data_IF_239723992140
#
_entry.id   IF_239723992140
#
_cell.length_a   1.000
_cell.length_b   1.000
_cell.length_c   1.000
_cell.angle_alpha   90.00
_cell.angle_beta   90.00
_cell.angle_gamma   90.00
#
_symmetry.space_group_name_H-M   'P 1'
#
loop_
_entity.id
_entity.type
_entity.pdbx_description
1 polymer ?
#
# COMPACT_ATOMS: atom_id res chain seq x y z
N UNK A 1 -5.23 3.23 21.21
CA UNK A 1 -4.19 4.37 20.81
C UNK A 1 -3.87 4.65 21.98
N UNK A 2 -2.26 4.86 21.29
CA UNK A 2 -1.23 5.08 22.26
C UNK A 2 -1.16 6.29 22.49
N UNK A 3 -0.96 7.46 23.27
CA UNK A 3 -0.80 8.43 23.76
C UNK A 3 0.64 8.96 23.81
N UNK A 4 0.73 10.31 23.41
CA UNK A 4 2.41 10.48 23.32
C UNK A 4 3.23 10.65 24.46
N UNK A 5 4.44 10.44 24.30
CA UNK A 5 5.34 9.98 25.84
C UNK A 5 5.17 8.43 26.30
N UNK A 6 4.22 7.53 25.71
CA UNK A 6 4.03 6.59 25.94
C UNK A 6 5.41 5.37 25.48
N UNK A 7 6.20 4.90 26.14
CA UNK A 7 7.39 4.06 26.19
C UNK A 7 6.94 2.56 26.33
N UNK A 8 7.23 1.87 24.84
CA UNK A 8 7.05 0.95 24.71
C UNK A 8 8.78 -0.33 24.71
N UNK A 9 8.37 -1.34 25.04
CA UNK A 9 10.22 -1.73 24.86
C UNK A 9 11.16 -1.38 26.00
N UNK A 10 10.36 -0.13 27.03
CA UNK A 10 11.99 0.89 27.20
C UNK A 10 12.39 1.53 26.48
N UNK A 11 12.04 1.44 25.27
CA UNK A 11 12.93 1.89 23.87
C UNK A 11 12.13 3.14 23.38
N UNK A 12 11.11 2.65 22.84
CA UNK A 12 10.19 3.75 21.88
C UNK A 12 9.43 4.20 22.05
N UNK A 13 9.76 5.26 22.43
CA UNK A 13 8.87 6.67 23.11
C UNK A 13 8.28 7.29 21.74
N UNK A 14 6.65 7.35 21.95
CA UNK A 14 5.19 8.04 21.39
C UNK A 14 5.83 9.61 21.11
N UNK A 15 5.54 9.73 19.65
CA UNK A 15 6.38 11.16 19.74
C UNK A 15 4.72 11.71 19.06
N UNK A 16 3.80 10.93 18.39
CA UNK A 16 2.26 10.97 17.74
C UNK A 16 1.90 10.35 16.42
N UNK A 17 1.11 10.40 16.47
CA UNK A 17 0.30 9.42 15.37
C UNK A 17 0.51 10.51 14.04
N UNK A 18 0.98 9.26 12.84
CA UNK A 18 1.18 9.65 11.69
C UNK A 18 -0.04 9.33 10.79
N UNK A 19 -0.76 8.22 10.70
CA UNK A 19 -2.07 7.73 10.49
C UNK A 19 -2.49 6.39 10.84
N UNK A 20 -3.72 6.58 10.86
CA UNK A 20 -4.81 5.02 11.00
C UNK A 20 -5.51 4.33 9.89
N UNK A 21 -5.24 3.47 9.82
CA UNK A 21 -5.89 2.34 8.52
C UNK A 21 -6.82 1.21 9.16
N UNK A 22 -7.16 0.59 8.01
CA UNK A 22 -8.16 -0.39 8.73
C UNK A 22 -7.47 -1.78 9.44
N UNK A 23 -6.56 -1.40 9.54
CA UNK A 23 -4.99 -2.79 9.84
C UNK A 23 -4.31 -2.45 10.58
N UNK A 24 -4.33 -0.99 11.29
CA UNK A 24 -3.84 -0.45 12.26
C UNK A 24 -3.70 0.92 12.68
N UNK A 25 -2.58 1.12 13.41
CA UNK A 25 -2.09 2.51 13.54
C UNK A 25 -1.05 2.93 13.47
N UNK A 26 0.01 3.28 12.65
CA UNK A 26 1.15 4.01 12.67
C UNK A 26 1.57 5.54 13.33
N UNK A 27 2.61 5.07 14.30
CA UNK A 27 2.66 6.42 15.33
C UNK A 27 4.52 6.94 14.83
N UNK A 28 4.87 7.78 14.93
CA UNK A 28 6.22 8.36 14.59
C UNK A 28 6.59 8.35 16.12
N UNK A 29 8.07 8.12 16.31
CA UNK A 29 7.97 7.45 17.59
C UNK A 29 10.07 7.18 17.61
N UNK A 30 10.35 7.65 19.14
CA UNK A 30 11.85 7.95 19.25
C UNK A 30 12.22 6.47 19.49
N UNK A 31 13.06 6.10 19.07
CA UNK A 31 14.70 5.33 19.45
C UNK A 31 15.19 5.39 20.49
N UNK A 32 14.81 5.60 21.60
CA UNK A 32 15.73 6.39 22.33
C UNK A 32 17.18 5.52 22.93
N UNK A 33 17.57 4.13 22.11
CA UNK A 33 18.83 3.52 22.65
C UNK A 33 19.62 4.42 21.34
N UNK A 34 19.72 4.61 20.32
CA UNK A 34 19.91 5.15 19.36
C UNK A 34 19.83 6.44 19.26
N UNK A 35 19.13 7.40 19.52
CA UNK A 35 18.64 8.51 19.45
C UNK A 35 17.95 8.84 17.72
N UNK A 36 16.95 8.28 17.18
CA UNK A 36 17.06 8.31 16.10
C UNK A 36 15.27 8.48 16.10
N UNK A 37 14.72 8.83 15.01
CA UNK A 37 12.74 8.75 14.74
C UNK A 37 13.00 7.41 14.16
N UNK A 38 11.66 6.86 14.18
CA UNK A 38 11.05 5.39 13.63
C UNK A 38 9.70 5.57 13.48
N UNK A 39 8.89 4.86 12.46
CA UNK A 39 7.97 4.53 12.35
C UNK A 39 7.69 3.30 12.79
N UNK A 40 6.74 3.25 14.05
CA UNK A 40 5.91 1.91 14.69
C UNK A 40 4.46 1.66 14.05
N UNK A 41 4.29 0.73 13.69
CA UNK A 41 2.92 0.22 13.15
C UNK A 41 2.38 -0.65 13.88
N UNK A 42 1.20 -0.46 15.02
CA UNK A 42 0.49 -1.05 15.77
C UNK A 42 -0.48 -1.58 15.14
N UNK A 43 -0.81 -3.54 15.48
CA UNK A 43 -1.94 -3.96 14.74
C UNK A 43 -2.01 -4.72 16.09
N UNK A 44 -3.91 -4.79 15.87
CA UNK A 44 -4.60 -5.83 17.53
C UNK A 44 -3.93 -6.99 16.98
N UNK A 45 -3.67 -8.31 18.30
CA UNK A 45 -3.36 -9.02 17.93
C UNK A 45 -4.79 -9.71 17.87
N UNK A 46 -4.99 -10.63 16.85
CA UNK A 46 -6.16 -11.71 16.47
C UNK A 46 -6.15 -12.47 17.63
N UNK A 47 -7.22 -13.24 18.04
CA UNK A 47 -7.46 -14.31 19.50
C UNK A 47 -6.94 -15.56 18.77
N UNK A 48 -6.03 -15.62 19.51
CA UNK A 48 -5.01 -16.97 19.30
C UNK A 48 -3.31 -16.58 19.01
N UNK A 49 -2.74 -17.86 19.75
CA UNK A 49 -1.49 -18.22 19.62
C UNK A 49 -0.72 -18.47 18.03
N UNK A 50 -1.24 -18.24 17.14
CA UNK A 50 -1.80 -18.75 15.65
C UNK A 50 -1.21 -17.31 14.95
N UNK A 51 -2.45 -16.55 15.44
CA UNK A 51 -1.86 -15.13 14.89
C UNK A 51 -0.30 -14.62 15.22
N UNK A 52 -0.19 -14.62 16.64
CA UNK A 52 1.37 -13.90 16.95
C UNK A 52 2.59 -14.89 16.26
N UNK A 53 2.43 -16.30 15.52
CA UNK A 53 3.16 -16.76 14.44
C UNK A 53 3.24 -16.21 13.38
N UNK A 54 2.39 -16.39 12.85
CA UNK A 54 2.09 -15.28 11.56
C UNK A 54 2.73 -14.27 10.88
N UNK A 55 2.34 -13.17 12.38
CA UNK A 55 3.11 -12.02 12.24
C UNK A 55 4.15 -12.28 12.63
N UNK A 56 5.04 -12.90 13.40
CA UNK A 56 6.59 -13.65 13.30
C UNK A 56 7.04 -13.58 12.07
N UNK A 57 6.43 -14.54 11.36
CA UNK A 57 6.90 -15.31 10.40
C UNK A 57 7.14 -14.09 9.08
N UNK A 58 5.77 -12.87 9.03
CA UNK A 58 5.50 -12.10 8.11
C UNK A 58 6.57 -11.09 8.42
N UNK A 59 6.93 -10.44 9.73
CA UNK A 59 8.51 -9.30 10.48
C UNK A 59 9.25 -9.88 9.67
N UNK A 60 9.89 -11.26 10.05
CA UNK A 60 10.57 -11.86 9.33
C UNK A 60 11.22 -11.95 8.00
N UNK A 61 10.11 -12.04 6.83
CA UNK A 61 10.16 -11.86 5.75
C UNK A 61 10.63 -10.59 5.48
N UNK A 62 9.67 -9.56 5.70
CA UNK A 62 9.95 -8.32 5.44
C UNK A 62 11.37 -7.55 5.73
N UNK A 63 11.76 -7.82 7.26
CA UNK A 63 12.76 -7.86 7.71
C UNK A 63 14.14 -8.36 6.68
N UNK A 64 13.41 -9.36 5.91
CA UNK A 64 14.57 -9.53 5.12
C UNK A 64 14.90 -8.81 3.79
N UNK A 65 13.75 -8.21 3.52
CA UNK A 65 13.82 -7.62 2.26
C UNK A 65 14.45 -6.54 2.17
N UNK A 66 15.61 -6.47 0.63
CA UNK A 66 16.20 -4.58 0.51
C UNK A 66 16.21 -4.15 -0.70
N UNK A 67 15.30 -2.90 -0.74
CA UNK A 67 14.97 -2.38 -1.80
C UNK A 67 15.07 -1.16 -1.48
N UNK A 68 15.92 -0.40 -2.44
CA UNK A 68 15.32 1.46 -2.28
C UNK A 68 14.31 1.91 -2.28
N UNK A 69 13.16 1.43 -2.45
CA UNK A 69 11.85 1.98 -2.68
C UNK A 69 11.10 1.52 -1.36
N UNK A 70 11.68 0.53 -0.79
CA UNK A 70 10.93 -0.05 0.84
C UNK A 70 11.51 0.85 2.21
N UNK A 71 10.67 0.90 3.15
CA UNK A 71 11.78 1.37 4.00
C UNK A 71 12.10 -0.23 4.61
N UNK A 72 13.26 0.24 5.51
CA UNK A 72 14.02 -1.10 6.20
C UNK A 72 13.01 -1.48 7.54
N UNK A 73 12.87 -2.60 7.84
CA UNK A 73 12.53 -3.47 9.22
C UNK A 73 13.43 -3.62 9.95
N UNK A 74 13.25 -2.46 11.35
CA UNK A 74 14.66 -3.04 12.05
C UNK A 74 14.19 -3.40 13.23
N UNK A 75 12.96 -3.70 13.45
CA UNK A 75 12.29 -4.54 14.69
C UNK A 75 10.93 -5.57 14.73
N UNK A 76 10.67 -5.98 15.40
CA UNK A 76 9.35 -6.42 15.69
C UNK A 76 9.34 -6.97 17.34
N UNK A 77 8.28 -6.79 18.03
CA UNK A 77 7.75 -6.99 19.00
C UNK A 77 6.04 -7.01 19.26
N UNK A 78 5.90 -7.78 20.40
CA UNK A 78 4.23 -7.93 20.76
C UNK A 78 4.37 -7.47 22.28
N UNK A 79 3.09 -6.13 22.64
CA UNK A 79 3.00 -5.70 24.00
C UNK A 79 1.86 -5.34 24.43
N UNK A 80 1.48 -5.39 25.31
CA UNK A 80 0.03 -5.20 25.59
C UNK A 80 -1.34 -5.41 25.11
N UNK A 81 -0.92 -6.89 24.61
CA UNK A 81 -2.02 -7.36 23.17
C UNK A 81 -1.93 -6.54 22.29
N UNK A 82 -1.08 -5.67 21.43
CA UNK A 82 -0.91 -5.16 20.04
C UNK A 82 0.75 -6.22 19.61
N UNK A 83 0.98 -6.23 18.32
CA UNK A 83 1.83 -6.00 17.62
C UNK A 83 2.51 -5.74 16.91
N UNK A 84 3.43 -4.99 17.28
CA UNK A 84 4.25 -4.20 16.60
C UNK A 84 5.71 -4.19 15.60
N UNK A 85 5.26 -3.49 14.59
CA UNK A 85 6.57 -3.29 13.48
C UNK A 85 7.15 -2.01 13.78
N UNK A 86 8.63 -2.07 13.84
CA UNK A 86 9.15 -0.83 13.70
C UNK A 86 9.87 -1.26 12.46
N UNK A 87 10.20 0.58 11.73
CA UNK A 87 10.48 0.63 10.12
C UNK A 87 11.01 1.94 10.48
N UNK A 88 11.56 2.46 9.46
CA UNK A 88 12.61 3.23 9.10
C UNK A 88 11.40 4.40 8.86
N UNK A 89 11.24 5.31 9.21
CA UNK A 89 11.18 6.70 9.02
C UNK A 89 11.31 7.65 8.12
N UNK A 90 10.32 7.17 7.13
CA UNK A 90 10.47 7.69 5.71
C UNK A 90 9.31 9.52 5.98
N UNK A 91 10.39 10.61 5.94
CA UNK A 91 10.41 11.97 5.78
C UNK A 91 10.08 12.26 4.77
N UNK A 92 8.16 13.02 4.16
CA UNK A 92 8.20 13.40 3.11
C UNK A 92 6.65 13.76 2.92
N UNK A 93 6.14 13.70 1.71
CA UNK A 93 4.44 13.52 1.83
C UNK A 93 4.47 12.32 0.68
N UNK A 94 2.94 11.86 1.05
CA UNK A 94 2.02 11.18 0.35
C UNK A 94 1.73 11.26 -0.69
N UNK A 95 1.71 10.85 -2.03
CA UNK A 95 0.94 11.19 -3.39
C UNK A 95 -0.55 11.56 -3.81
N UNK A 96 -0.97 11.05 -2.60
CA UNK A 96 -2.71 11.47 -2.31
C UNK A 96 -2.89 12.86 -1.60
N UNK A 97 -2.35 13.34 -0.49
CA UNK A 97 -1.88 14.43 -0.09
C UNK A 97 -1.61 15.35 -0.90
N UNK A 98 -0.37 15.02 -1.77
CA UNK A 98 0.32 16.10 -2.85
C UNK A 98 -0.79 16.72 -3.62
N UNK A 99 -1.35 15.29 -4.00
CA UNK A 99 -2.51 15.44 -5.58
C UNK A 99 -3.66 16.06 -4.70
N UNK A 100 -3.82 16.24 -3.96
CA UNK A 100 -5.08 17.24 -3.11
C UNK A 100 -4.35 18.61 -2.97
N UNK A 101 -3.28 18.64 -2.69
CA UNK A 101 -3.05 20.29 -2.26
C UNK A 101 -2.61 20.50 -3.52
N UNK A 102 -2.11 20.14 -4.76
CA UNK A 102 -1.90 20.35 -6.31
C UNK A 102 -3.42 20.58 -6.95
N UNK A 103 -4.18 19.87 -6.48
CA UNK A 103 -5.67 20.57 -7.28
C UNK A 103 -5.48 19.95 -8.63
N UNK A 104 -4.36 19.52 -9.37
CA UNK A 104 -4.48 19.24 -10.48
C UNK A 104 -3.15 17.82 -10.98
N UNK A 105 -3.47 17.76 -11.82
CA UNK A 105 -2.53 16.46 -12.29
C UNK A 105 -0.98 16.54 -12.54
N UNK A 106 -0.03 15.65 -11.88
CA UNK A 106 0.95 15.28 -12.13
C UNK A 106 1.82 15.54 -13.48
N UNK A 107 2.66 16.49 -13.61
CA UNK A 107 3.79 15.84 -14.95
C UNK A 107 3.66 14.79 -15.46
N UNK A 108 3.39 14.02 -16.74
CA UNK A 108 3.71 12.63 -17.36
C UNK A 108 4.85 12.24 -16.75
N UNK A 109 6.31 12.89 -17.25
CA UNK A 109 7.65 12.44 -17.25
C UNK A 109 7.95 12.31 -15.35
N UNK A 110 6.92 13.32 -14.69
CA UNK A 110 7.57 12.77 -13.24
C UNK A 110 6.67 11.16 -12.53
N UNK A 111 5.40 11.09 -13.22
CA UNK A 111 4.70 9.79 -12.97
C UNK A 111 5.03 8.67 -13.17
N UNK A 112 5.60 9.15 -14.97
CA UNK A 112 6.70 7.55 -15.36
C UNK A 112 7.95 7.31 -14.63
N UNK A 113 8.53 8.30 -14.31
CA UNK A 113 9.44 8.02 -13.21
C UNK A 113 9.31 7.59 -11.85
N UNK A 114 8.03 7.39 -11.08
CA UNK A 114 7.90 7.17 -10.00
C UNK A 114 7.09 5.71 -10.70
N UNK A 115 6.22 5.37 -11.43
CA UNK A 115 5.92 4.25 -11.97
C UNK A 115 6.91 3.55 -12.31
N UNK A 116 8.25 3.46 -13.04
CA UNK A 116 9.39 2.84 -12.67
C UNK A 116 9.81 2.22 -11.86
N UNK A 117 10.44 3.50 -10.63
CA UNK A 117 11.02 2.67 -9.44
C UNK A 117 9.99 1.63 -8.91
N UNK A 118 9.01 2.34 -8.93
CA UNK A 118 7.44 1.25 -8.33
C UNK A 118 7.32 -0.47 -9.17
N UNK A 119 7.59 -0.20 -10.23
CA UNK A 119 7.94 -1.55 -11.20
C UNK A 119 9.13 -2.24 -10.68
N UNK A 120 9.73 -1.54 -10.65
CA UNK A 120 11.45 -2.35 -10.18
C UNK A 120 10.99 -2.89 -9.22
N UNK A 121 10.67 -2.39 -8.10
CA UNK A 121 10.27 -2.90 -6.54
C UNK A 121 9.02 -3.94 -7.15
N UNK A 122 8.01 -4.16 -7.66
CA UNK A 122 7.13 -4.80 -7.76
C UNK A 122 7.64 -6.11 -8.46
N UNK A 123 8.78 -6.50 -9.16
CA UNK A 123 9.59 -6.80 -9.96
C UNK A 123 10.15 -7.85 -9.14
N UNK A 124 10.94 -6.88 -7.78
CA UNK A 124 12.15 -7.67 -6.62
C UNK A 124 10.91 -8.58 -6.11
N UNK A 125 9.71 -8.13 -5.53
CA UNK A 125 9.32 -8.35 -4.91
C UNK A 125 8.19 -9.90 -5.16
N UNK A 126 7.57 -9.68 -6.89
CA UNK A 126 7.49 -10.69 -7.19
C UNK A 126 7.69 -11.68 -7.34
N UNK A 127 9.22 -11.74 -7.68
CA UNK A 127 10.71 -13.21 -8.40
C UNK A 127 11.04 -13.14 -6.63
N UNK A 128 10.71 -13.12 -5.31
CA UNK A 128 10.64 -13.85 -4.37
C UNK A 128 9.85 -15.23 -4.13
N UNK A 129 10.34 -16.44 -3.45
CA UNK A 129 9.67 -17.70 -3.48
C UNK A 129 9.46 -17.87 -1.77
N UNK A 130 8.31 -17.81 -1.20
CA UNK A 130 6.92 -17.72 -2.29
C UNK A 130 7.12 -15.83 -2.90
N UNK A 131 6.44 -16.04 -4.23
CA UNK A 131 5.84 -14.40 -4.11
C UNK A 131 5.41 -13.18 -3.11
N UNK A 132 5.88 -12.15 -2.95
CA UNK A 132 5.20 -10.97 -2.08
C UNK A 132 4.54 -10.18 -2.69
N UNK A 133 3.54 -10.25 -2.52
CA UNK A 133 2.13 -9.11 -3.26
C UNK A 133 2.09 -8.15 -1.80
N UNK A 134 1.35 -6.89 -2.60
CA UNK A 134 1.70 -5.73 -1.58
C UNK A 134 0.00 -5.77 -1.05
N UNK A 135 -0.64 -5.66 -2.52
CA UNK A 135 -2.34 -5.84 -2.47
C UNK A 135 -3.12 -4.31 -1.81
N UNK A 136 -2.38 -3.46 -2.02
CA UNK A 136 -2.62 -2.07 -1.24
C UNK A 136 -1.89 -1.30 -1.67
N UNK A 137 -1.77 -1.45 -3.08
CA UNK A 137 -1.22 -0.08 -3.96
C UNK A 137 -1.96 1.32 -4.34
N UNK A 138 -1.67 1.99 -3.82
CA UNK A 138 -2.31 3.78 -3.67
C UNK A 138 -1.83 4.67 -3.39
N UNK A 139 -1.81 5.71 -4.24
CA UNK A 139 -1.43 7.30 -3.85
C UNK A 139 -1.06 7.19 -1.87
N UNK A 140 -2.07 6.99 -1.62
CA UNK A 140 -1.59 7.71 0.37
C UNK A 140 -0.13 6.43 0.76
N UNK A 141 -0.15 5.34 0.00
CA UNK A 141 1.19 4.49 0.33
C UNK A 141 2.06 4.80 -0.36
N UNK A 142 2.39 5.71 -1.34
CA UNK A 142 3.51 6.32 -2.03
C UNK A 142 3.37 7.38 -1.72
N UNK A 143 4.91 7.69 -1.14
CA UNK A 143 5.66 8.68 -0.18
C UNK A 143 6.69 9.47 -1.25
N UNK A 144 7.23 10.29 -0.94
CA UNK A 144 8.15 11.36 -1.80
C UNK A 144 8.96 11.84 -0.61
N UNK A 145 10.56 11.62 -0.84
CA UNK A 145 11.27 12.82 0.13
C UNK A 145 11.22 13.52 -0.56
N UNK A 146 12.46 14.57 0.23
CA UNK A 146 12.87 15.86 -0.29
C UNK A 146 13.58 15.55 -1.38
N UNK A 147 14.31 14.20 -1.27
CA UNK A 147 15.36 14.13 -2.81
C UNK A 147 14.61 13.62 -3.95
N UNK A 148 13.45 13.73 -3.83
CA UNK A 148 12.63 12.87 -4.46
C UNK A 148 12.46 11.51 -4.41
N UNK A 149 12.77 11.22 -4.13
CA UNK A 149 12.83 9.21 -4.15
C UNK A 149 11.34 8.71 -3.51
N UNK A 150 11.10 8.06 -4.30
CA UNK A 150 9.56 6.87 -3.86
C UNK A 150 9.80 5.85 -3.17
N UNK A 151 9.11 5.65 -1.96
CA UNK A 151 9.04 4.96 -1.25
C UNK A 151 7.29 4.01 -1.22
N UNK A 152 7.04 3.31 -1.13
CA UNK A 152 5.72 2.44 -1.09
C UNK A 152 6.07 1.76 0.54
N UNK A 153 4.99 2.37 0.66
CA UNK A 153 4.29 1.88 2.46
C UNK A 153 3.68 0.59 2.82
N UNK A 154 3.39 0.67 4.05
CA UNK A 154 2.22 0.23 4.32
C UNK A 154 2.19 -1.64 3.26
N UNK A 155 2.95 -2.47 3.01
CA UNK A 155 2.86 -3.45 3.58
C UNK A 155 1.40 -4.27 3.86
N UNK A 156 0.71 -4.99 3.21
CA UNK A 156 -0.47 -5.48 3.69
C UNK A 156 -0.15 -6.53 4.61
N UNK A 157 0.27 -6.71 5.78
CA UNK A 157 0.78 -7.22 6.83
C UNK A 157 -0.15 -8.45 7.48
N UNK A 158 -1.48 -8.45 7.17
CA UNK A 158 -2.14 -9.20 7.17
C UNK A 158 -3.01 -10.07 6.66
N UNK A 159 -2.14 -10.45 5.20
CA UNK A 159 -2.87 -10.82 3.96
C UNK A 159 -2.14 -12.50 3.67
N UNK A 160 -1.74 -13.28 4.49
CA UNK A 160 -1.38 -14.16 4.10
C UNK A 160 -0.66 -14.82 3.00
N UNK A 161 0.80 -15.39 2.98
CA UNK A 161 1.37 -15.84 1.82
C UNK A 161 0.66 -16.35 0.35
N UNK A 162 0.75 -15.84 -0.14
CA UNK A 162 0.16 -16.56 -1.85
C UNK A 162 -0.18 -18.00 -1.74
N UNK A 163 -1.37 -17.90 -1.85
CA UNK A 163 -1.92 -19.50 -1.70
C UNK A 163 -2.65 -20.42 -0.65
N UNK A 164 -2.79 -19.06 0.52
CA UNK A 164 -3.81 -19.43 1.25
C UNK A 164 -4.57 -18.85 1.40
N UNK A 165 -6.42 -18.96 1.02
CA UNK A 165 -7.06 -18.26 1.17
C UNK A 165 -7.78 -18.12 2.69
N UNK A 166 -7.56 -16.82 2.92
CA UNK A 166 -8.08 -16.17 4.45
C UNK A 166 -9.44 -16.83 4.56
N UNK A 167 -8.81 -17.79 5.58
CA UNK A 167 -9.95 -18.89 6.30
C UNK A 167 -11.05 -17.72 6.45
N UNK A 168 -12.55 -17.93 5.82
CA UNK A 168 -13.89 -16.99 6.07
C UNK A 168 -14.08 -17.16 7.40
N UNK A 169 -13.75 -16.05 7.33
CA UNK A 169 -14.79 -15.20 8.50
C UNK A 169 -14.53 -13.75 9.20
N UNK A 170 -15.24 -13.37 8.98
CA UNK A 170 -15.89 -12.09 10.11
C UNK A 170 -15.50 -10.65 9.86
N UNK A 171 -16.27 -9.96 9.63
CA UNK A 171 -16.23 -8.42 9.38
C UNK A 171 -15.93 -7.53 8.30
N UNK A 172 -17.14 -7.03 7.75
CA UNK A 172 -16.72 -6.14 6.58
C UNK A 172 -15.74 -4.73 6.83
N UNK A 173 -15.18 -5.20 7.84
CA UNK A 173 -13.92 -3.85 8.36
C UNK A 173 -12.23 -4.78 8.08
N UNK A 174 -12.75 -5.67 8.15
CA UNK A 174 -11.01 -6.50 7.77
C UNK A 174 -10.60 -6.94 5.94
N UNK A 175 -11.59 -5.86 5.21
CA UNK A 175 -11.05 -6.16 3.64
C UNK A 175 -9.64 -4.75 3.79
N UNK A 176 -8.66 -5.23 4.09
CA UNK A 176 -7.45 -4.24 3.68
C UNK A 176 -7.05 -3.75 2.26
N UNK A 177 -7.98 -3.56 1.65
CA UNK A 177 -7.74 -2.96 0.31
C UNK A 177 -8.80 -1.41 0.30
N UNK A 178 -8.30 -0.41 -0.80
CA UNK A 178 -9.01 0.54 -0.74
C UNK A 178 -9.80 0.44 -2.36
N UNK A 179 -11.21 0.21 -2.05
CA UNK A 179 -12.29 -0.10 -3.16
C UNK A 179 -11.65 0.58 -4.54
N UNK A 180 -11.31 1.93 -4.18
CA UNK A 180 -10.96 2.53 -5.84
C UNK A 180 -9.86 2.14 -6.72
N UNK A 181 -8.66 1.45 -6.11
CA UNK A 181 -7.25 0.64 -6.43
C UNK A 181 -7.33 -0.98 -6.45
N UNK A 182 -8.05 -1.54 -6.26
CA UNK A 182 -8.28 -2.78 -5.87
C UNK A 182 -8.77 -3.68 -7.15
N UNK A 183 -8.50 -4.46 -7.45
CA UNK A 183 -9.03 -5.46 -8.28
C UNK A 183 -9.99 -5.92 -8.14
N UNK A 184 -10.74 -6.64 -9.13
CA UNK A 184 -12.08 -7.41 -8.96
C UNK A 184 -11.74 -8.41 -7.75
N UNK A 185 -10.75 -9.39 -8.20
CA UNK A 185 -10.62 -10.89 -7.62
C UNK A 185 -10.24 -10.40 -6.24
N UNK A 186 -9.39 -9.08 -6.29
CA UNK A 186 -9.32 -8.50 -4.52
C UNK A 186 -10.55 -8.45 -3.74
N UNK A 187 -11.71 -7.70 -4.51
CA UNK A 187 -12.98 -7.61 -4.08
C UNK A 187 -13.65 -8.64 -3.92
N UNK A 188 -14.05 -9.98 -4.38
CA UNK A 188 -14.42 -11.03 -4.81
C UNK A 188 -13.85 -11.80 -3.74
N UNK A 189 -12.35 -11.58 -3.25
CA UNK A 189 -11.57 -12.42 -2.24
C UNK A 189 -11.20 -14.09 -2.92
N UNK A 190 -11.54 -13.83 -4.45
CA UNK A 190 -11.00 -14.91 -5.59
C UNK A 190 -9.46 -15.14 -5.41
N UNK A 191 -8.30 -15.00 -4.50
CA UNK A 191 -7.24 -14.66 -4.36
C UNK A 191 -6.82 -14.10 -5.66
N UNK A 192 -5.16 -13.82 -5.13
CA UNK A 192 -4.32 -12.36 -5.97
C UNK A 192 -3.20 -12.63 -6.78
N UNK A 193 -2.17 -12.72 -7.60
CA UNK A 193 -1.17 -12.59 -7.97
C UNK A 193 -0.60 -11.24 -8.06
N UNK A 194 0.67 -11.55 -9.28
CA UNK A 194 1.30 -10.60 -9.43
C UNK A 194 0.50 -9.34 -10.27
N UNK A 195 -0.79 -9.66 -10.85
CA UNK A 195 -1.27 -8.77 -11.65
C UNK A 195 -2.22 -8.11 -11.38
N UNK A 196 -2.72 -8.46 -9.58
CA UNK A 196 -3.41 -7.46 -8.92
C UNK A 196 -2.72 -5.97 -8.47
N UNK A 197 -1.05 -6.51 -7.87
CA UNK A 197 -0.25 -5.32 -7.77
C UNK A 197 -0.49 -4.22 -8.94
N UNK A 198 0.00 -4.89 -9.94
CA UNK A 198 -0.09 -4.16 -11.57
C UNK A 198 -1.56 -3.44 -11.68
N UNK A 199 -2.47 -4.28 -11.52
CA UNK A 199 -3.97 -3.48 -11.60
C UNK A 199 -3.91 -2.31 -10.75
N UNK A 200 -3.49 -2.08 -9.08
CA UNK A 200 -3.43 -1.02 -8.47
C UNK A 200 -2.53 -0.39 -8.86
N UNK A 201 -1.34 -0.47 -8.83
CA UNK A 201 -0.32 0.64 -9.76
C UNK A 201 -1.41 1.06 -11.40
N UNK A 202 -1.82 0.66 -11.82
CA UNK A 202 -2.55 1.17 -13.16
C UNK A 202 -3.10 2.02 -12.70
N UNK A 203 -4.38 1.91 -11.82
CA UNK A 203 -5.05 2.47 -10.88
C UNK A 203 -5.01 3.85 -10.65
N UNK A 204 -3.63 3.81 -9.76
CA UNK A 204 -2.79 4.92 -8.96
C UNK A 204 -2.16 5.55 -10.13
N UNK A 205 -1.43 5.20 -11.00
CA UNK A 205 -0.93 6.23 -12.05
C UNK A 205 -2.23 7.16 -13.06
N UNK A 206 -3.53 6.14 -13.18
CA UNK A 206 -4.50 6.95 -13.47
C UNK A 206 -5.03 8.42 -12.90
N UNK A 207 -5.15 7.96 -11.56
CA UNK A 207 -5.56 8.99 -10.50
C UNK A 207 -4.51 9.91 -10.59
N UNK A 208 -3.11 9.77 -10.44
CA UNK A 208 -2.09 10.87 -10.53
C UNK A 208 -2.01 11.58 -11.90
N UNK A 209 -2.10 11.24 -12.96
CA UNK A 209 -2.23 11.43 -14.17
C UNK A 209 -3.57 12.30 -14.53
N UNK A 210 -4.75 11.90 -14.05
CA UNK A 210 -5.78 12.78 -14.51
C UNK A 210 -6.52 13.45 -13.34
N UNK A 211 -6.04 13.70 -12.15
CA UNK A 211 -6.92 13.95 -10.89
C UNK A 211 -8.00 13.76 -10.90
N UNK A 212 -8.08 12.63 -11.08
CA UNK A 212 -10.07 11.85 -11.33
C UNK A 212 -9.32 10.41 -10.58
N UNK A 213 -9.73 10.24 -9.60
CA UNK A 213 -10.00 8.75 -8.83
C UNK A 213 -10.64 7.43 -10.01
N UNK A 214 -10.41 6.79 -10.63
CA UNK A 214 -10.94 5.75 -11.06
C UNK A 214 -11.93 5.37 -10.55
N UNK A 215 -12.75 4.75 -11.75
CA UNK A 215 -14.23 3.97 -11.17
C UNK A 215 -13.58 2.95 -10.67
N UNK A 216 -14.01 2.30 -9.32
CA UNK A 216 -13.92 0.89 -8.77
C UNK A 216 -14.27 -0.53 -9.84
N UNK A 217 -13.51 -1.34 -9.50
CA UNK A 217 -13.54 -2.16 -10.37
C UNK A 217 -14.51 -3.10 -10.27
N UNK A 218 -15.46 -3.36 -9.44
CA UNK A 218 -16.70 -3.89 -9.79
C UNK A 218 -18.23 -3.05 -10.26
N UNK A 219 -18.03 -1.80 -9.83
CA UNK A 219 -18.76 -1.00 -10.48
C UNK A 219 -18.91 -1.40 -12.26
N UNK A 220 -17.63 -1.20 -12.61
CA UNK A 220 -17.21 -1.39 -14.40
C UNK A 220 -18.09 -2.63 -14.82
N UNK A 221 -17.16 -3.53 -14.03
CA UNK A 221 -17.86 -5.30 -13.79
C UNK A 221 -19.32 -5.27 -14.17
N UNK A 222 -20.16 -4.49 -13.40
CA UNK A 222 -21.32 -4.65 -13.37
C UNK A 222 -21.73 -3.56 -14.42
N UNK A 223 -21.42 -2.71 -14.83
CA UNK A 223 -21.71 -2.02 -15.96
C UNK A 223 -21.08 -2.90 -17.73
N UNK A 224 -20.61 -3.36 -17.40
CA UNK A 224 -19.75 -4.62 -18.70
C UNK A 224 -21.09 -5.57 -19.15
N UNK A 225 -21.22 -6.11 -17.74
CA UNK A 225 -22.59 -7.47 -17.51
C UNK A 225 -23.60 -7.02 -18.16
N UNK A 226 -24.34 -5.35 -17.63
CA UNK A 226 -25.22 -4.83 -18.12
C UNK A 226 -25.41 -4.35 -19.79
N UNK A 227 -24.18 -4.89 -20.56
CA UNK A 227 -24.01 -4.51 -21.47
C UNK A 227 -23.78 -3.14 -21.94
N UNK A 228 -23.32 -1.74 -21.13
CA UNK A 228 -23.63 -0.61 -20.88
C UNK A 228 -21.57 -0.53 -21.00
N UNK A 229 -21.14 0.83 -21.84
CA UNK A 229 -19.85 0.87 -22.07
C UNK A 229 -18.98 1.08 -20.30
N UNK A 230 -17.71 0.66 -20.80
CA UNK A 230 -16.67 0.58 -19.42
C UNK A 230 -16.94 2.30 -19.24
N UNK A 231 -17.13 2.76 -17.87
CA UNK A 231 -17.16 3.71 -17.43
C UNK A 231 -15.42 4.50 -16.78
N UNK A 232 -14.19 3.62 -17.00
CA UNK A 232 -13.49 4.40 -17.25
C UNK A 232 -13.15 4.98 -18.43
N UNK A 233 -12.99 6.09 -18.02
CA UNK A 233 -12.45 7.05 -19.59
C UNK A 233 -10.68 7.04 -20.00
N UNK A 234 -10.50 6.37 -20.74
CA UNK A 234 -8.93 6.79 -21.64
C UNK A 234 -8.24 7.75 -20.53
N UNK A 235 -6.92 7.86 -19.80
CA UNK A 235 -6.28 9.13 -19.53
C UNK A 235 -6.07 10.54 -20.56
N UNK A 236 -5.71 10.24 -21.86
CA UNK A 236 -5.72 11.05 -22.77
C UNK A 236 -6.92 11.42 -23.22
N UNK A 237 -7.94 11.23 -22.59
CA UNK A 237 -9.58 12.23 -22.93
C UNK A 237 -9.44 13.13 -21.68
N UNK A 238 -9.03 12.70 -20.34
CA UNK A 238 -9.11 13.63 -19.35
C UNK A 238 -7.58 14.16 -19.15
N UNK A 239 -6.80 14.31 -19.58
CA UNK A 239 -5.26 14.70 -19.37
C UNK A 239 -4.99 14.66 -21.12
N UNK A 240 -5.11 15.73 -22.15
CA UNK A 240 -4.75 15.61 -23.26
C UNK A 240 -2.80 15.57 -23.47
N UNK A 241 -1.94 15.84 -22.39
CA UNK A 241 -1.08 15.64 -22.15
C UNK A 241 -0.53 14.32 -22.46
N UNK A 242 -1.39 13.70 -21.93
CA UNK A 242 -0.49 11.84 -21.41
C UNK A 242 -0.93 11.13 -23.33
N UNK A 243 0.43 10.63 -23.56
CA UNK A 243 0.41 10.07 -25.24
C UNK A 243 -0.91 9.07 -25.18
N UNK A 244 -1.43 8.56 -26.04
CA UNK A 244 -2.29 7.38 -26.79
C UNK A 244 -1.54 6.20 -26.19
N UNK A 245 -0.33 5.79 -26.13
CA UNK A 245 0.88 4.69 -25.74
C UNK A 245 0.48 4.61 -24.63
N UNK A 246 0.43 5.74 -23.65
CA UNK A 246 1.04 5.54 -21.75
C UNK A 246 -0.76 5.20 -21.54
N UNK A 247 -1.82 5.89 -22.24
CA UNK A 247 -3.42 5.60 -21.88
C UNK A 247 -3.41 4.12 -22.28
N UNK A 248 -3.30 3.77 -23.82
CA UNK A 248 -3.25 2.28 -24.05
C UNK A 248 -2.96 1.34 -22.68
N UNK A 249 -1.45 1.42 -22.33
CA UNK A 249 -0.75 0.71 -20.94
C UNK A 249 -1.65 0.64 -19.84
N UNK A 250 -2.18 1.69 -19.56
CA UNK A 250 -2.64 1.96 -18.19
C UNK A 250 -3.90 1.34 -18.61
N UNK A 251 -5.02 1.40 -19.80
CA UNK A 251 -5.82 0.80 -19.84
C UNK A 251 -5.78 -1.06 -19.75
N UNK A 252 -4.79 -1.45 -20.40
CA UNK A 252 -4.37 -2.40 -20.64
C UNK A 252 -4.23 -3.39 -19.05
N UNK A 253 -3.27 -2.43 -18.33
CA UNK A 253 -3.06 -2.74 -16.84
C UNK A 253 -4.52 -2.86 -15.71
N UNK A 254 -5.44 -2.13 -16.16
CA UNK A 254 -6.50 -2.16 -15.52
C UNK A 254 -7.67 -2.64 -15.48
N UNK A 255 -7.31 -3.79 -16.99
CA UNK A 255 -8.64 -4.58 -17.73
C UNK A 255 -9.09 -5.25 -16.55
N UNK A 256 -10.79 -5.59 -16.95
CA UNK A 256 -11.53 -6.18 -16.07
C UNK A 256 -11.83 -7.89 -16.76
#
# INVERSE_FOLDING_TARGET
>A
MLAPDTVLQNRYRIIGQLGRGGVGTVYEALDQRVNAVVALKETSVGDGNESSREFESEAGLLANLQHPALPKVMDYFVEGGSEFLVMEYIQGYDLLEMLTRRGAPFHIKLVLRWADAVLELLEYLHQRQPPILHRDIKPANLKITQQEEIFLLDFGLAKGAAGQMPTLLTNRSARGYTPLYAPLEQMLAQGTDARSDLYSLGATLYHLLTNVPPADAASRFQQLEDGKPDPLLPVHQLNPQVPPSVANVLHQAMAI
#
